data_IF_804658077173
#
_entry.id   IF_804658077173
#
_cell.length_a   1.000
_cell.length_b   1.000
_cell.length_c   1.000
_cell.angle_alpha   90.00
_cell.angle_beta   90.00
_cell.angle_gamma   90.00
#
_symmetry.space_group_name_H-M   'P 1'
#
loop_
_entity.id
_entity.type
_entity.pdbx_description
1 polymer ?
#
# COMPACT_ATOMS: atom_id res chain seq x y z
N UNK A 1 22.52 -0.49 4.44
CA UNK A 1 21.61 0.45 4.27
C UNK A 1 20.15 0.50 4.28
N UNK A 2 19.62 0.52 5.27
CA UNK A 2 18.31 0.58 5.21
C UNK A 2 17.68 2.05 4.86
N UNK A 3 17.37 1.68 3.53
CA UNK A 3 16.66 2.58 2.91
C UNK A 3 15.23 3.29 4.14
N UNK A 4 15.10 4.54 4.71
CA UNK A 4 13.95 4.79 5.75
C UNK A 4 13.37 5.43 4.25
N UNK A 5 12.12 4.81 3.80
CA UNK A 5 11.25 5.32 2.78
C UNK A 5 10.48 6.22 3.43
N UNK A 6 11.25 7.88 3.63
CA UNK A 6 10.06 8.39 3.76
C UNK A 6 8.59 8.63 2.70
N UNK A 7 7.68 8.10 3.90
CA UNK A 7 6.27 8.25 3.64
C UNK A 7 5.95 9.75 3.75
N UNK A 8 5.69 10.46 2.13
CA UNK A 8 5.98 11.68 2.09
C UNK A 8 4.54 12.23 2.31
N UNK A 9 3.80 11.24 3.41
CA UNK A 9 2.10 11.18 3.38
C UNK A 9 1.23 10.68 4.56
N UNK A 10 1.55 10.78 5.32
CA UNK A 10 1.12 9.64 7.11
C UNK A 10 -0.25 9.37 6.70
N UNK A 11 -1.11 10.02 5.64
CA UNK A 11 -2.35 8.95 5.50
C UNK A 11 -2.06 7.68 5.17
N UNK A 12 -3.13 6.72 6.07
CA UNK A 12 -3.16 4.99 5.69
C UNK A 12 -4.11 5.11 5.12
N UNK A 13 -3.96 3.88 4.75
CA UNK A 13 -5.28 3.23 3.58
C UNK A 13 -5.48 1.98 3.80
N UNK A 14 -6.98 1.36 3.85
CA UNK A 14 -6.90 0.29 3.93
C UNK A 14 -7.19 -0.40 2.22
N UNK A 15 -7.07 -1.98 2.11
CA UNK A 15 -7.34 -2.26 0.83
C UNK A 15 -8.64 -2.80 1.07
N UNK A 16 -9.69 -2.62 0.08
CA UNK A 16 -11.23 -3.41 0.22
C UNK A 16 -10.63 -4.33 -1.11
N UNK A 17 -10.04 -4.56 -2.31
CA UNK A 17 -10.09 -5.42 -3.33
C UNK A 17 -8.90 -5.91 -3.18
N UNK A 18 -8.36 -6.90 -2.68
CA UNK A 18 -7.27 -7.63 -3.28
C UNK A 18 -7.77 -9.21 -4.45
N UNK A 19 -6.66 -8.98 -5.49
CA UNK A 19 -7.07 -9.18 -6.71
C UNK A 19 -6.00 -10.09 -7.11
N UNK A 20 -6.04 -10.60 -8.49
CA UNK A 20 -4.80 -11.13 -8.78
C UNK A 20 -3.76 -10.82 -8.71
N UNK A 21 -2.87 -11.45 -7.67
CA UNK A 21 -1.66 -11.03 -7.23
C UNK A 21 -1.14 -10.78 -6.23
N UNK A 22 -2.52 -10.23 -5.68
CA UNK A 22 -2.47 -8.91 -4.34
C UNK A 22 -3.24 -10.30 -3.04
N UNK A 23 -3.79 -11.35 -3.30
CA UNK A 23 -4.37 -12.20 -1.99
C UNK A 23 -3.49 -12.66 -1.20
N UNK A 24 -2.32 -13.25 -1.54
CA UNK A 24 -1.61 -13.25 -0.26
C UNK A 24 -0.78 -12.38 0.73
N UNK A 25 -1.93 -10.69 0.47
CA UNK A 25 -1.52 -9.92 1.11
C UNK A 25 -2.88 -10.13 2.58
N UNK A 26 -3.89 -10.30 2.32
CA UNK A 26 -4.87 -10.54 3.09
C UNK A 26 -4.78 -10.89 4.83
N UNK A 27 -3.12 -11.59 4.79
CA UNK A 27 -3.05 -12.04 6.06
C UNK A 27 -2.23 -11.05 6.76
N UNK A 28 -1.76 -9.91 6.22
CA UNK A 28 -1.56 -8.70 6.87
C UNK A 28 -2.71 -7.88 7.49
N UNK A 29 -2.16 -7.08 8.80
CA UNK A 29 -2.80 -6.07 8.92
C UNK A 29 -3.22 -4.96 7.88
N UNK A 30 -4.59 -5.05 7.46
CA UNK A 30 -4.40 -3.81 6.58
C UNK A 30 -4.51 -2.65 6.54
N UNK A 31 -3.54 -2.03 7.24
CA UNK A 31 -2.98 -0.50 7.02
C UNK A 31 -1.81 -0.39 6.32
N UNK A 32 -2.33 0.12 5.21
CA UNK A 32 -1.11 0.43 4.19
C UNK A 32 -1.24 2.20 3.98
N UNK A 33 0.22 2.43 3.53
CA UNK A 33 1.02 4.17 3.07
C UNK A 33 1.04 4.25 1.89
N UNK A 34 0.86 5.04 1.08
CA UNK A 34 1.06 5.32 -0.29
C UNK A 34 2.46 5.58 -0.11
N UNK A 35 3.63 4.71 -0.56
CA UNK A 35 5.22 5.03 -0.99
C UNK A 35 5.38 5.61 -2.16
N UNK A 36 4.80 5.60 -3.49
CA UNK A 36 4.65 5.90 -4.78
C UNK A 36 3.60 5.78 -5.43
N UNK A 37 3.81 7.03 -6.58
CA UNK A 37 2.61 6.49 -7.46
C UNK A 37 3.03 7.06 -9.05
N UNK A 38 2.53 6.20 -9.93
CA UNK A 38 3.05 6.68 -11.34
C UNK A 38 1.54 6.55 -12.57
N UNK A 39 2.16 6.92 -13.26
CA UNK A 39 0.41 7.45 -14.54
C UNK A 39 -0.28 5.72 -14.44
N UNK A 40 -1.55 6.82 -14.95
CA UNK A 40 -2.56 4.85 -14.67
C UNK A 40 -3.02 4.37 -13.54
N UNK A 41 -2.74 5.56 -12.78
CA UNK A 41 -4.01 5.18 -11.31
C UNK A 41 -3.12 3.88 -10.61
N UNK A 42 -1.48 3.44 -10.48
CA UNK A 42 -1.10 2.58 -10.03
C UNK A 42 -0.34 3.39 -8.65
N UNK A 43 -0.12 2.51 -7.86
CA UNK A 43 0.42 3.47 -6.30
C UNK A 43 1.63 1.80 -6.01
N UNK A 44 2.39 2.10 -5.36
CA UNK A 44 3.15 1.30 -4.38
C UNK A 44 2.89 1.52 -2.57
N UNK A 45 2.44 0.49 -2.20
CA UNK A 45 2.04 0.39 -0.76
C UNK A 45 3.23 -0.22 0.03
N UNK A 46 3.51 0.43 1.24
CA UNK A 46 4.22 -0.23 2.65
C UNK A 46 2.91 -0.44 3.72
N UNK A 47 3.20 -1.66 4.24
CA UNK A 47 2.46 -1.89 5.08
C UNK A 47 2.85 -1.46 6.47
N UNK A 48 2.45 -1.27 7.54
CA UNK A 48 2.11 -1.11 9.31
C UNK A 48 3.18 -2.10 9.49
N UNK A 49 3.60 -2.66 9.44
CA UNK A 49 4.74 -3.27 9.63
C UNK A 49 6.20 -3.01 9.02
N UNK A 50 6.45 -2.00 8.11
CA UNK A 50 7.53 -1.53 7.43
C UNK A 50 8.34 -2.44 6.84
N UNK A 51 8.26 -3.52 6.32
CA UNK A 51 8.72 -4.67 5.57
C UNK A 51 7.85 -5.29 4.45
N UNK A 52 6.55 -5.31 4.97
CA UNK A 52 5.47 -5.93 3.59
C UNK A 52 5.59 -4.63 2.54
N UNK A 53 5.83 -5.15 1.51
CA UNK A 53 5.69 -3.65 0.11
C UNK A 53 4.68 -4.82 -0.80
N UNK A 54 3.68 -3.77 -1.34
CA UNK A 54 3.10 -4.04 -2.51
C UNK A 54 3.00 -3.66 -3.67
N UNK A 55 3.78 -3.81 -4.74
CA UNK A 55 4.50 -2.87 -5.53
C UNK A 55 3.52 -2.12 -6.78
N UNK A 56 2.61 -3.42 -6.66
CA UNK A 56 1.72 -2.11 -7.88
C UNK A 56 0.00 -2.53 -7.16
N UNK A 57 0.01 -1.76 -6.83
CA UNK A 57 -1.86 -1.76 -6.82
C UNK A 57 -3.08 -0.40 -7.68
N UNK A 58 -3.75 -0.61 -7.77
CA UNK A 58 -4.68 0.46 -8.44
C UNK A 58 -5.25 0.99 -7.20
N UNK A 59 -5.26 2.55 -7.62
CA UNK A 59 -5.49 3.62 -6.32
C UNK A 59 -7.10 3.46 -5.55
N UNK A 60 -7.90 3.14 -6.97
CA UNK A 60 -9.32 2.70 -6.80
C UNK A 60 -9.22 1.71 -5.67
N UNK A 61 -8.99 0.99 -5.73
CA UNK A 61 -9.07 -0.44 -4.34
C UNK A 61 -8.58 0.45 -2.99
N UNK A 62 -8.20 1.51 -2.81
CA UNK A 62 -7.75 1.96 -1.51
C UNK A 62 -8.70 2.88 -0.94
N UNK A 63 -8.99 2.96 -0.05
CA UNK A 63 -10.16 3.86 1.47
C UNK A 63 -8.93 4.25 2.03
N UNK A 64 -9.48 5.49 2.55
CA UNK A 64 -8.37 6.20 3.87
C UNK A 64 -8.78 5.28 5.30
N UNK A 65 -7.99 5.94 6.05
CA UNK A 65 -8.15 4.75 6.74
C UNK A 65 -9.12 6.56 7.93
N UNK A 66 -9.99 5.71 8.77
CA UNK A 66 -10.73 6.79 9.38
C UNK A 66 -10.32 7.33 10.66
#
# INVERSE_FOLDING_TARGET
MTQWIHVNDETCYKIYVFDDGNQRYEKYTNIWFIVGSWGKGKVRLLNIDNITEIRSISRWKLVECE
#
